data_IF_712799791187
#
_entry.id   IF_712799791187
#
_cell.length_a   1.000
_cell.length_b   1.000
_cell.length_c   1.000
_cell.angle_alpha   90.00
_cell.angle_beta   90.00
_cell.angle_gamma   90.00
#
_symmetry.space_group_name_H-M   'P 1'
#
loop_
_entity.id
_entity.type
_entity.pdbx_description
1 polymer ?
#
# COMPACT_ATOMS: atom_id res chain seq x y z
N UNK A 1 -41.47 -11.32 -6.73
CA UNK A 1 -40.59 -12.11 -6.94
C UNK A 1 -39.46 -10.75 -7.44
N UNK A 2 -38.71 -10.05 -6.00
CA UNK A 2 -38.17 -8.92 -6.32
C UNK A 2 -36.77 -9.57 -6.83
N UNK A 3 -36.04 -9.06 -7.76
CA UNK A 3 -34.79 -9.97 -8.28
C UNK A 3 -33.21 -10.06 -7.26
N UNK A 4 -33.19 -11.14 -6.96
CA UNK A 4 -31.33 -10.90 -6.65
C UNK A 4 -30.52 -10.96 -7.65
N UNK A 5 -30.23 -9.42 -7.81
CA UNK A 5 -29.19 -9.67 -8.15
C UNK A 5 -27.73 -9.96 -7.27
N UNK A 6 -27.26 -11.12 -7.08
CA UNK A 6 -26.19 -11.18 -6.70
C UNK A 6 -25.20 -11.23 -7.79
N UNK A 7 -24.79 -9.97 -7.92
CA UNK A 7 -23.83 -9.69 -9.07
C UNK A 7 -22.31 -10.99 -8.61
N UNK A 8 -22.50 -12.05 -9.37
CA UNK A 8 -21.36 -12.91 -8.85
C UNK A 8 -19.86 -12.16 -9.44
N UNK A 9 -19.78 -11.45 -10.05
CA UNK A 9 -18.54 -10.70 -10.57
C UNK A 9 -17.40 -10.22 -9.49
N UNK A 10 -18.48 -9.76 -8.39
CA UNK A 10 -17.21 -9.14 -7.00
C UNK A 10 -16.78 -10.03 -5.93
N UNK A 11 -17.02 -11.28 -6.02
CA UNK A 11 -16.95 -12.29 -4.83
C UNK A 11 -15.65 -12.95 -5.22
N UNK A 12 -14.85 -13.27 -6.31
CA UNK A 12 -13.41 -13.82 -6.26
C UNK A 12 -12.81 -14.00 -7.79
N UNK A 13 -13.22 -12.60 -8.51
CA UNK A 13 -12.09 -12.36 -9.95
C UNK A 13 -11.07 -12.37 -9.76
N UNK A 14 -10.38 -13.09 -9.98
CA UNK A 14 -8.59 -13.12 -10.61
C UNK A 14 -8.05 -11.55 -10.29
N UNK A 15 -9.09 -10.69 -11.38
CA UNK A 15 -9.18 -9.12 -11.26
C UNK A 15 -8.38 -8.28 -10.39
N UNK A 16 -9.23 -8.74 -9.14
CA UNK A 16 -9.00 -8.07 -7.73
C UNK A 16 -7.93 -7.94 -6.97
N UNK A 17 -7.14 -9.43 -7.41
CA UNK A 17 -5.98 -10.09 -6.71
C UNK A 17 -4.81 -9.47 -7.40
N UNK A 18 -5.16 -9.36 -9.05
CA UNK A 18 -3.77 -8.67 -9.92
C UNK A 18 -3.86 -7.16 -9.60
N UNK A 19 -4.79 -6.84 -9.76
CA UNK A 19 -5.11 -5.09 -9.17
C UNK A 19 -4.17 -4.94 -8.05
N UNK A 20 -4.81 -5.56 -7.04
CA UNK A 20 -4.08 -5.38 -5.41
C UNK A 20 -2.38 -5.57 -5.68
N UNK A 21 -2.03 -6.92 -6.35
CA UNK A 21 -0.73 -6.52 -6.68
C UNK A 21 0.28 -5.89 -7.36
N UNK A 22 -0.55 -5.54 -8.00
CA UNK A 22 0.03 -4.17 -8.98
C UNK A 22 0.18 -2.86 -7.80
N UNK A 23 -0.57 -2.58 -7.23
CA UNK A 23 -0.70 -1.63 -6.21
C UNK A 23 0.49 -1.67 -5.42
N UNK A 24 0.27 -2.89 -4.59
CA UNK A 24 1.44 -3.36 -3.30
C UNK A 24 2.86 -2.94 -4.50
N UNK A 25 3.17 -3.42 -5.54
CA UNK A 25 4.01 -2.90 -6.17
C UNK A 25 4.60 -1.67 -6.87
N UNK A 26 3.74 -1.37 -6.69
CA UNK A 26 3.69 0.71 -7.31
C UNK A 26 4.00 1.23 -5.80
N UNK A 27 2.93 0.65 -4.61
CA UNK A 27 3.27 1.26 -3.33
C UNK A 27 4.96 1.10 -3.20
N UNK A 28 5.32 -0.10 -3.25
CA UNK A 28 6.83 -0.65 -2.74
C UNK A 28 7.84 0.20 -3.41
N UNK A 29 7.85 0.06 -4.32
CA UNK A 29 8.76 1.34 -5.37
C UNK A 29 8.87 2.56 -4.99
N UNK A 30 7.40 2.88 -4.68
CA UNK A 30 7.44 4.60 -4.12
C UNK A 30 7.92 4.53 -2.64
N UNK A 31 7.70 3.66 -1.91
CA UNK A 31 8.05 4.00 -0.66
C UNK A 31 9.94 3.74 -0.56
N UNK A 32 10.63 2.76 -1.42
CA UNK A 32 12.10 2.42 -1.40
C UNK A 32 12.60 3.81 -2.28
N UNK A 33 11.87 4.86 -3.20
CA UNK A 33 12.08 6.09 -3.48
C UNK A 33 11.78 7.64 -2.49
N UNK A 34 11.04 7.67 -1.92
CA UNK A 34 10.58 8.31 -0.62
C UNK A 34 11.75 8.12 0.59
N UNK A 35 11.85 6.75 0.88
CA UNK A 35 12.67 6.64 1.99
C UNK A 35 14.12 6.87 1.65
N UNK A 36 15.06 7.16 0.10
CA UNK A 36 15.91 6.99 -0.33
C UNK A 36 15.93 8.58 0.09
N UNK A 37 15.08 9.75 -0.88
CA UNK A 37 15.18 11.36 -0.40
C UNK A 37 15.04 11.22 0.59
N UNK A 38 14.26 10.85 1.84
CA UNK A 38 14.48 11.21 3.12
C UNK A 38 15.92 10.86 3.72
N UNK A 39 16.19 9.95 3.19
CA UNK A 39 18.03 9.95 3.45
C UNK A 39 19.04 10.75 3.38
N UNK A 40 18.42 11.18 1.84
CA UNK A 40 19.21 12.56 1.24
C UNK A 40 19.08 13.56 2.05
N UNK A 41 17.95 13.99 2.11
CA UNK A 41 17.86 15.03 2.86
C UNK A 41 18.39 15.34 4.36
N UNK A 42 18.13 14.26 5.06
CA UNK A 42 18.64 13.65 6.44
C UNK A 42 20.39 14.37 6.28
N UNK A 43 21.23 13.57 5.13
CA UNK A 43 22.44 13.43 5.01
C UNK A 43 22.91 14.84 5.13
N UNK A 44 22.10 15.84 4.26
CA UNK A 44 22.38 17.25 3.80
C UNK A 44 22.41 18.15 4.83
N UNK A 45 21.68 17.72 6.14
CA UNK A 45 21.42 18.84 7.41
C UNK A 45 20.57 19.75 7.47
N UNK A 46 18.95 18.41 6.57
CA UNK A 46 17.68 19.79 7.02
C UNK A 46 17.40 19.58 8.01
N UNK A 47 16.59 20.89 8.66
CA UNK A 47 16.54 20.93 10.35
C UNK A 47 15.41 20.06 11.08
N UNK A 48 16.02 19.81 12.07
CA UNK A 48 15.95 18.37 13.00
C UNK A 48 14.13 18.11 13.04
N UNK A 49 13.29 19.86 13.18
CA UNK A 49 11.87 19.68 12.60
C UNK A 49 11.65 18.99 11.58
N UNK A 50 12.31 18.72 10.50
CA UNK A 50 11.57 18.07 9.49
C UNK A 50 11.70 16.66 9.06
N UNK A 51 12.79 16.35 9.98
CA UNK A 51 13.51 14.71 10.14
C UNK A 51 12.20 14.14 11.09
N UNK A 52 11.13 14.41 11.52
CA UNK A 52 10.60 13.84 13.01
C UNK A 52 8.94 13.56 11.80
N UNK A 53 8.82 14.83 10.99
CA UNK A 53 7.50 14.43 10.01
C UNK A 53 7.85 14.04 8.56
N UNK A 54 8.86 13.43 7.72
CA UNK A 54 9.52 12.64 6.62
C UNK A 54 9.61 11.37 7.49
N UNK A 55 10.36 11.06 8.75
CA UNK A 55 9.92 9.99 9.50
C UNK A 55 8.81 9.43 9.47
N UNK A 56 7.51 10.03 10.16
CA UNK A 56 6.53 9.87 10.29
C UNK A 56 5.53 9.47 8.86
N UNK A 57 5.59 10.08 7.89
CA UNK A 57 5.30 9.79 6.60
C UNK A 57 5.39 8.60 6.03
N UNK A 58 7.10 8.05 6.18
CA UNK A 58 6.98 6.67 5.72
C UNK A 58 6.71 5.57 6.91
N UNK A 59 6.62 6.08 8.07
CA UNK A 59 5.89 4.74 8.99
C UNK A 59 4.75 4.89 8.24
N UNK A 60 3.94 5.77 8.28
CA UNK A 60 1.99 5.68 7.63
C UNK A 60 2.72 4.93 6.24
N UNK A 61 3.07 5.20 5.56
CA UNK A 61 3.53 4.18 3.98
C UNK A 61 3.94 2.58 4.41
N UNK A 62 4.58 2.56 5.30
CA UNK A 62 4.80 1.13 5.87
C UNK A 62 3.71 0.31 6.18
N UNK A 63 3.07 1.29 7.26
CA UNK A 63 1.55 0.44 7.90
C UNK A 63 1.13 0.34 6.98
N UNK A 64 0.50 1.14 5.76
CA UNK A 64 -0.51 1.13 4.96
C UNK A 64 0.37 0.20 4.43
N UNK A 65 1.18 -0.36 3.54
CA UNK A 65 1.50 -1.58 3.07
C UNK A 65 1.55 -2.44 3.18
N UNK A 66 1.61 -2.47 4.67
CA UNK A 66 1.28 -3.72 5.73
C UNK A 66 0.22 -4.38 5.31
N UNK A 67 -0.68 -3.72 5.63
CA UNK A 67 -2.49 -3.79 5.79
C UNK A 67 -2.57 -4.13 3.91
N UNK A 68 -2.55 -3.27 3.20
CA UNK A 68 -2.41 -3.82 1.21
C UNK A 68 -1.94 -5.57 1.65
N UNK A 69 -0.89 -5.94 1.87
CA UNK A 69 -0.56 -6.84 1.68
C UNK A 69 -1.45 -8.07 2.61
N UNK A 70 -2.06 -8.06 4.05
CA UNK A 70 -2.57 -8.41 4.80
C UNK A 70 -4.16 -8.88 4.08
N UNK A 71 -4.65 -7.67 2.91
CA UNK A 71 -5.89 -7.06 2.14
C UNK A 71 -5.78 -8.69 1.26
N UNK A 72 -4.38 -8.64 0.57
CA UNK A 72 -4.23 -9.67 -0.36
C UNK A 72 -3.97 -11.20 -0.15
N UNK A 73 -3.26 -11.52 1.16
CA UNK A 73 -3.26 -12.51 1.74
C UNK A 73 -5.09 -12.59 2.00
N UNK A 74 -5.93 -11.77 2.43
CA UNK A 74 -7.27 -12.50 2.54
C UNK A 74 -7.72 -12.97 1.01
N UNK A 75 -7.60 -12.10 0.28
CA UNK A 75 -8.32 -12.08 -1.08
C UNK A 75 -7.54 -13.54 -1.35
N UNK A 76 -6.46 -13.97 -1.47
CA UNK A 76 -5.91 -15.44 -1.64
C UNK A 76 -6.34 -16.50 -1.12
N UNK A 77 -6.87 -16.27 0.11
CA UNK A 77 -7.63 -17.47 1.32
C UNK A 77 -8.81 -17.54 0.85
N UNK A 78 -10.09 -16.48 0.47
CA UNK A 78 -11.27 -16.56 0.11
C UNK A 78 -11.46 -17.05 -1.10
N UNK A 79 -10.23 -17.72 -1.72
CA UNK A 79 -10.33 -18.04 -2.97
C UNK A 79 -10.30 -19.64 -2.87
#
# INVERSE_FOLDING_TARGET
>A
MAFEIKIPLYKGGIIGIIFSLLVIVIAALNLIVDLDSINELAYYGAPKYMEWYSAFGVLVTLVWLYLEILDLIQKLKEN
#
